data_IF_622322179227
#
_entry.id   IF_622322179227
#
_cell.length_a   1.000
_cell.length_b   1.000
_cell.length_c   1.000
_cell.angle_alpha   90.00
_cell.angle_beta   90.00
_cell.angle_gamma   90.00
#
_symmetry.space_group_name_H-M   'P 1'
#
loop_
_entity.id
_entity.type
_entity.pdbx_description
1 polymer ?
#
# COMPACT_ATOMS: atom_id res chain seq x y z
N UNK A 1 3.39 -29.60 49.57
CA UNK A 1 3.84 -29.47 47.96
C UNK A 1 2.70 -28.65 47.05
N UNK A 2 3.03 -27.56 46.84
CA UNK A 2 2.21 -26.82 45.96
C UNK A 2 2.87 -27.21 45.00
N UNK A 3 1.65 -27.20 43.27
CA UNK A 3 2.04 -27.11 41.95
C UNK A 3 1.90 -26.04 41.87
N UNK A 4 3.38 -25.50 41.15
CA UNK A 4 3.50 -24.05 40.52
C UNK A 4 2.43 -23.92 39.10
N UNK A 5 1.82 -22.85 39.38
CA UNK A 5 1.34 -22.41 37.91
C UNK A 5 2.23 -22.30 36.79
N UNK A 6 2.41 -23.30 35.49
CA UNK A 6 3.18 -22.81 34.48
C UNK A 6 2.46 -21.71 33.58
N UNK A 7 3.09 -20.72 33.72
CA UNK A 7 2.94 -18.84 32.72
C UNK A 7 2.79 -19.24 31.85
N UNK A 8 1.72 -17.95 31.29
CA UNK A 8 1.38 -17.67 29.96
C UNK A 8 2.27 -17.69 28.91
N UNK A 9 2.12 -18.38 27.69
CA UNK A 9 2.29 -17.42 26.67
C UNK A 9 0.96 -17.89 25.77
N UNK A 10 -0.02 -16.52 25.51
CA UNK A 10 -0.42 -16.37 24.40
C UNK A 10 0.09 -15.88 23.52
N UNK A 11 0.43 -17.22 22.29
CA UNK A 11 0.89 -17.24 21.26
C UNK A 11 -0.11 -16.59 20.12
N UNK A 12 -0.34 -15.05 20.24
CA UNK A 12 -1.08 -14.54 19.27
C UNK A 12 -0.21 -14.59 18.01
N UNK A 13 1.02 -15.12 17.95
CA UNK A 13 1.68 -15.30 16.41
C UNK A 13 1.33 -16.80 15.67
N UNK A 14 0.73 -17.54 16.62
CA UNK A 14 0.50 -19.07 15.87
C UNK A 14 -0.88 -18.73 15.10
N UNK A 15 -1.58 -17.86 14.55
CA UNK A 15 -2.91 -18.39 14.22
C UNK A 15 -2.63 -16.87 12.89
N UNK A 16 -1.54 -16.57 12.19
CA UNK A 16 -1.73 -15.93 10.85
C UNK A 16 -0.95 -16.95 10.06
N UNK A 17 -1.66 -17.72 9.56
CA UNK A 17 -1.30 -18.55 8.08
C UNK A 17 -1.05 -17.59 6.96
N UNK A 18 -0.03 -17.44 7.15
CA UNK A 18 0.42 -16.89 5.77
C UNK A 18 0.11 -18.06 4.55
N UNK A 19 -0.57 -17.84 4.02
CA UNK A 19 -1.00 -18.67 2.27
C UNK A 19 -0.42 -17.87 1.39
N UNK A 20 1.17 -18.60 1.41
CA UNK A 20 2.59 -17.86 0.49
C UNK A 20 1.87 -19.46 -0.52
N UNK A 21 1.17 -18.62 -2.15
CA UNK A 21 1.90 -19.67 -2.90
C UNK A 21 2.53 -19.91 -3.47
N UNK A 22 3.09 -20.93 -3.44
CA UNK A 22 4.80 -20.72 -3.64
C UNK A 22 4.71 -21.58 -5.73
N UNK A 23 3.59 -21.24 -6.37
CA UNK A 23 3.70 -21.58 -7.31
C UNK A 23 3.03 -20.27 -8.63
N UNK A 24 2.81 -18.74 -7.39
CA UNK A 24 2.49 -17.40 -8.51
C UNK A 24 3.68 -17.18 -8.58
N UNK A 25 4.25 -16.38 -9.81
CA UNK A 25 5.23 -15.62 -10.40
C UNK A 25 4.88 -14.89 -10.37
N UNK A 26 4.93 -13.35 -9.51
CA UNK A 26 4.82 -12.32 -9.99
C UNK A 26 5.49 -11.33 -10.84
N UNK A 27 5.23 -10.33 -11.97
CA UNK A 27 5.92 -9.30 -12.41
C UNK A 27 6.84 -8.75 -11.41
N UNK A 28 8.13 -8.55 -11.91
CA UNK A 28 9.02 -7.30 -11.14
C UNK A 28 8.19 -6.36 -10.90
N UNK A 29 8.74 -5.31 -9.90
CA UNK A 29 8.35 -4.15 -9.98
C UNK A 29 8.13 -3.21 -11.47
N UNK A 30 9.65 -3.38 -11.92
CA UNK A 30 10.01 -2.83 -12.72
C UNK A 30 9.14 -3.28 -14.11
N UNK A 31 9.16 -4.29 -14.25
CA UNK A 31 8.04 -4.59 -15.32
C UNK A 31 6.77 -3.89 -15.59
N UNK A 32 5.76 -4.05 -14.16
CA UNK A 32 4.72 -3.74 -14.07
C UNK A 32 4.46 -2.39 -14.17
N UNK A 33 5.59 -1.65 -13.70
CA UNK A 33 5.60 -0.10 -13.66
C UNK A 33 6.29 0.32 -15.25
N UNK A 34 6.65 -0.58 -15.84
CA UNK A 34 6.98 -0.05 -17.66
C UNK A 34 6.07 -0.65 -18.24
N UNK A 35 5.26 -1.81 -17.71
CA UNK A 35 3.81 -2.25 -18.53
C UNK A 35 2.73 -0.82 -18.30
N UNK A 36 2.89 -0.71 -17.37
CA UNK A 36 1.70 0.82 -17.02
C UNK A 36 1.94 2.38 -17.56
N UNK A 37 3.52 2.67 -17.87
CA UNK A 37 4.15 3.46 -18.63
C UNK A 37 3.85 3.85 -20.19
N UNK A 38 3.69 1.94 -20.81
CA UNK A 38 3.28 2.01 -21.87
C UNK A 38 1.69 1.60 -22.42
N UNK A 39 1.19 1.91 -21.64
CA UNK A 39 -0.57 1.50 -21.24
C UNK A 39 -0.98 3.20 -21.59
N UNK A 40 -0.30 3.79 -20.37
CA UNK A 40 -0.30 5.66 -19.94
C UNK A 40 0.63 6.43 -19.90
N UNK A 41 0.51 6.47 -21.18
CA UNK A 41 1.96 7.88 -22.01
C UNK A 41 1.94 9.08 -20.93
N UNK A 42 3.08 9.39 -20.50
CA UNK A 42 2.96 10.77 -19.80
C UNK A 42 2.95 10.96 -18.28
N UNK A 43 2.39 9.86 -17.89
CA UNK A 43 2.44 9.31 -16.28
C UNK A 43 3.62 9.45 -15.44
N UNK A 44 4.67 8.79 -16.20
CA UNK A 44 6.22 9.07 -15.53
C UNK A 44 6.16 7.46 -15.00
N UNK A 45 5.20 6.40 -14.93
CA UNK A 45 5.00 5.83 -12.90
C UNK A 45 6.41 4.70 -12.74
N UNK A 46 7.22 4.79 -13.55
CA UNK A 46 8.10 4.18 -13.03
C UNK A 46 9.39 5.57 -12.75
N UNK A 47 9.47 6.66 -12.81
CA UNK A 47 10.08 7.38 -12.30
C UNK A 47 9.48 8.35 -11.14
N UNK A 48 7.81 8.22 -10.72
CA UNK A 48 7.48 8.06 -9.55
C UNK A 48 7.58 6.99 -8.67
N UNK A 49 7.30 6.02 -8.57
CA UNK A 49 7.26 5.06 -7.86
C UNK A 49 8.18 3.85 -7.77
N UNK A 50 9.52 3.84 -8.50
CA UNK A 50 10.04 2.94 -8.86
C UNK A 50 11.01 3.04 -7.26
N UNK A 51 11.67 4.10 -7.36
CA UNK A 51 12.87 4.56 -6.05
C UNK A 51 12.02 4.62 -4.64
N UNK A 52 10.80 5.28 -4.50
CA UNK A 52 10.37 4.78 -3.44
C UNK A 52 9.92 3.41 -2.94
N UNK A 53 9.40 2.68 -3.83
CA UNK A 53 8.64 1.16 -3.37
C UNK A 53 10.82 0.33 -3.47
N UNK A 54 11.11 0.40 -4.23
CA UNK A 54 12.55 -0.08 -3.90
C UNK A 54 12.68 0.11 -2.67
N UNK A 55 13.04 1.35 -2.29
CA UNK A 55 13.51 1.50 -0.52
C UNK A 55 12.42 0.87 0.61
N UNK A 56 11.39 0.64 0.10
CA UNK A 56 10.54 0.18 1.05
C UNK A 56 10.89 -1.53 1.21
N UNK A 57 11.52 -2.06 0.21
CA UNK A 57 12.14 -3.48 -0.28
C UNK A 57 11.18 -4.04 -1.33
N UNK A 58 10.60 -3.64 -1.94
CA UNK A 58 9.20 -4.13 -2.87
C UNK A 58 10.21 -4.19 -4.04
N UNK A 59 10.38 -5.61 -4.42
CA UNK A 59 10.78 -6.54 -5.38
C UNK A 59 9.86 -6.68 -6.64
N UNK A 60 9.02 -7.19 -6.52
CA UNK A 60 7.57 -7.56 -7.04
C UNK A 60 6.41 -7.08 -6.64
N UNK A 61 5.39 -7.75 -7.27
CA UNK A 61 3.82 -7.00 -6.89
C UNK A 61 3.35 -8.21 -5.70
N UNK A 62 4.31 -9.15 -5.62
CA UNK A 62 3.75 -9.68 -4.78
C UNK A 62 3.72 -9.13 -2.78
N UNK A 63 5.70 -8.50 -2.95
CA UNK A 63 5.45 -7.68 -2.18
C UNK A 63 4.71 -6.69 -1.70
N UNK A 64 3.59 -5.93 -2.56
CA UNK A 64 2.88 -4.52 -2.51
C UNK A 64 1.89 -5.33 -1.53
N UNK A 65 1.45 -7.22 -1.18
CA UNK A 65 0.04 -6.94 -0.48
C UNK A 65 0.44 -7.28 0.84
N UNK A 66 1.77 -6.87 1.34
CA UNK A 66 2.24 -7.05 2.43
C UNK A 66 2.33 -5.74 2.74
N UNK A 67 2.38 -4.39 2.51
CA UNK A 67 2.89 -2.82 2.70
C UNK A 67 1.59 -2.64 3.63
N UNK A 68 1.86 -2.00 4.66
CA UNK A 68 1.03 -1.37 5.53
C UNK A 68 0.83 -0.36 5.27
N UNK A 69 -0.39 0.16 5.63
CA UNK A 69 -1.16 1.42 5.28
C UNK A 69 0.06 2.87 5.63
N UNK A 70 0.45 2.43 6.72
CA UNK A 70 1.19 3.21 7.65
C UNK A 70 2.39 3.80 6.82
N UNK A 71 3.17 3.15 5.75
CA UNK A 71 4.32 3.18 4.98
C UNK A 71 4.28 3.76 3.94
N UNK A 72 2.76 3.81 3.81
CA UNK A 72 2.53 4.93 2.41
C UNK A 72 2.70 6.57 2.49
N UNK A 73 3.75 7.12 3.74
CA UNK A 73 3.71 8.26 4.12
C UNK A 73 5.05 8.49 3.37
N UNK A 74 6.02 7.17 2.50
CA UNK A 74 6.86 7.56 1.40
C UNK A 74 5.96 8.47 0.08
N UNK A 75 4.53 8.52 0.24
CA UNK A 75 4.12 9.61 -1.05
C UNK A 75 3.79 10.54 -0.34
N UNK A 76 3.96 11.07 0.91
CA UNK A 76 3.26 11.93 1.38
C UNK A 76 3.47 13.46 0.23
N UNK A 77 4.19 13.82 -0.42
CA UNK A 77 4.67 14.75 -1.65
C UNK A 77 3.99 14.43 -2.60
N UNK A 78 3.31 13.18 -3.00
CA UNK A 78 2.45 13.20 -4.32
C UNK A 78 1.14 13.22 -4.64
N UNK A 79 0.98 13.78 -5.35
CA UNK A 79 -0.58 13.68 -5.39
C UNK A 79 -1.78 12.69 -4.74
N UNK A 80 -2.54 12.88 -4.17
CA UNK A 80 -3.57 11.91 -3.89
C UNK A 80 -4.17 11.14 -4.52
N UNK A 81 -4.69 11.75 -5.56
CA UNK A 81 -5.35 10.74 -6.68
C UNK A 81 -4.16 10.16 -7.20
N UNK A 82 -2.78 10.33 -7.54
CA UNK A 82 -1.71 9.87 -8.13
C UNK A 82 -1.66 8.26 -7.50
N UNK A 83 -1.52 8.58 -6.22
CA UNK A 83 -0.87 7.39 -5.06
C UNK A 83 -2.17 6.49 -5.48
N UNK A 84 -3.52 6.86 -5.42
CA UNK A 84 -5.09 6.07 -5.50
C UNK A 84 -4.93 5.30 -6.71
N UNK A 85 -4.91 6.47 -8.21
CA UNK A 85 -4.64 5.41 -9.08
C UNK A 85 -3.60 4.66 -9.40
N UNK A 86 -2.11 4.71 -9.09
CA UNK A 86 -1.40 4.03 -8.83
C UNK A 86 -2.27 2.45 -7.87
N UNK A 87 -2.29 2.22 -6.93
CA UNK A 87 -3.29 1.10 -6.15
C UNK A 87 -4.43 0.97 -6.50
N UNK A 88 -5.02 1.42 -6.92
CA UNK A 88 -5.79 0.33 -8.53
C UNK A 88 -5.47 -0.36 -9.41
N UNK A 89 -4.29 0.14 -10.34
CA UNK A 89 -3.69 -0.87 -10.90
C UNK A 89 -3.46 -1.71 -10.78
N UNK A 90 -2.55 -1.37 -9.31
CA UNK A 90 -1.84 -3.00 -8.74
C UNK A 90 -3.20 -3.74 -8.46
N UNK A 91 -4.08 -3.29 -7.47
CA UNK A 91 -5.20 -4.11 -7.75
C UNK A 91 -5.67 -4.82 -8.42
N UNK A 92 -5.77 -4.42 -9.56
CA UNK A 92 -6.30 -4.89 -10.91
C UNK A 92 -5.33 -6.53 -11.24
N UNK A 93 -4.18 -5.80 -11.60
CA UNK A 93 -3.11 -6.41 -12.07
C UNK A 93 -2.92 -8.06 -10.86
N UNK A 94 -2.98 -7.79 -9.94
CA UNK A 94 -3.22 -9.14 -8.89
C UNK A 94 -4.11 -9.97 -8.86
N UNK A 95 -5.04 -9.00 -8.76
CA UNK A 95 -6.86 -9.95 -9.20
C UNK A 95 -6.82 -10.50 -10.69
N UNK A 96 -5.90 -9.93 -11.45
CA UNK A 96 -5.69 -11.03 -12.69
C UNK A 96 -4.91 -12.13 -12.87
N UNK A 97 -3.65 -11.70 -12.07
CA UNK A 97 -2.80 -12.83 -11.59
C UNK A 97 -3.91 -14.08 -10.65
N UNK A 98 -3.99 -13.59 -9.77
CA UNK A 98 -4.54 -14.53 -9.32
C UNK A 98 -5.77 -15.02 -10.03
N UNK A 99 -7.07 -14.89 -11.04
CA UNK A 99 -7.62 -15.66 -11.66
C UNK A 99 -7.01 -16.66 -12.66
N UNK A 100 -5.81 -15.99 -12.92
CA UNK A 100 -5.20 -16.92 -14.07
C UNK A 100 -4.52 -18.24 -13.54
N UNK A 101 -4.52 -17.98 -12.11
CA UNK A 101 -3.32 -18.95 -11.32
C UNK A 101 -4.29 -19.88 -10.92
N UNK A 102 -5.94 -19.68 -11.25
CA UNK A 102 -6.92 -21.12 -10.32
C UNK A 102 -7.19 -20.82 -9.44
N UNK A 103 -6.53 -19.29 -8.48
CA UNK A 103 -7.10 -19.55 -7.05
C UNK A 103 -8.53 -18.34 -7.19
N UNK A 104 -9.33 -19.26 -6.85
CA UNK A 104 -10.68 -18.61 -6.31
C UNK A 104 -9.72 -17.45 -5.66
N UNK A 105 -9.74 -16.13 -5.94
CA UNK A 105 -8.97 -14.86 -5.15
C UNK A 105 -9.57 -15.13 -2.98
N UNK A 106 -8.64 -15.57 -2.94
CA UNK A 106 -8.41 -15.87 -1.44
C UNK A 106 -9.48 -14.29 -0.94
N UNK A 107 -10.58 -14.70 -0.59
CA UNK A 107 -10.88 -13.46 0.64
C UNK A 107 -10.31 -13.01 1.51
N UNK A 108 -9.07 -12.66 0.94
CA UNK A 108 -8.68 -11.49 1.48
C UNK A 108 -9.64 -10.90 1.51
N UNK A 109 -9.81 -10.11 2.88
CA UNK A 109 -10.54 -9.15 3.46
C UNK A 109 -10.64 -7.80 2.44
N UNK A 110 -11.15 -7.78 1.59
CA UNK A 110 -10.95 -7.34 -0.09
C UNK A 110 -11.17 -6.38 -0.07
N UNK A 111 -12.76 -5.71 0.90
CA UNK A 111 -13.06 -4.80 1.08
C UNK A 111 -12.53 -3.85 2.32
N UNK A 112 -12.06 -4.68 3.57
CA UNK A 112 -11.55 -3.93 4.59
C UNK A 112 -10.29 -3.61 4.86
N UNK A 113 -8.82 -4.00 3.80
CA UNK A 113 -7.45 -3.63 3.43
C UNK A 113 -7.44 -2.33 3.01
N UNK A 114 -8.33 -2.70 1.26
CA UNK A 114 -8.32 -1.40 0.57
C UNK A 114 -8.97 -0.49 0.97
N UNK A 115 -10.41 -0.23 1.30
CA UNK A 115 -10.90 0.62 2.39
C UNK A 115 -9.99 1.79 3.30
N UNK A 116 -9.58 0.79 4.39
CA UNK A 116 -8.64 0.28 5.34
C UNK A 116 -6.94 1.82 5.00
N UNK A 117 -6.65 0.96 3.52
CA UNK A 117 -5.85 1.36 2.51
C UNK A 117 -6.13 3.29 1.79
N UNK A 118 -6.95 3.36 1.29
CA UNK A 118 -8.13 4.49 1.09
C UNK A 118 -8.05 5.55 1.81
N UNK A 119 -8.77 5.26 3.25
CA UNK A 119 -9.04 5.49 4.36
C UNK A 119 -7.69 6.17 4.65
N UNK A 120 -6.84 5.95 4.67
CA UNK A 120 -5.56 6.13 5.52
C UNK A 120 -4.95 6.92 4.95
N UNK A 121 -4.95 6.88 3.09
CA UNK A 121 -4.40 7.90 2.35
C UNK A 121 -5.22 9.33 2.54
N UNK A 122 -6.18 8.44 2.84
CA UNK A 122 -7.38 10.30 2.27
C UNK A 122 -7.09 10.84 3.16
N UNK A 123 -7.35 9.79 4.59
CA UNK A 123 -6.29 10.91 6.22
C UNK A 123 -5.79 11.93 6.06
N UNK A 124 -4.47 11.18 5.50
CA UNK A 124 -3.27 11.77 5.60
C UNK A 124 -2.83 12.93 4.34
N UNK A 125 -3.88 12.94 3.36
CA UNK A 125 -4.31 13.92 2.15
C UNK A 125 -4.39 15.33 2.50
N UNK A 126 -5.77 14.84 3.85
CA UNK A 126 -7.15 15.82 4.23
C UNK A 126 -6.23 16.48 5.20
N UNK A 127 -5.18 15.98 6.31
CA UNK A 127 -4.47 16.49 7.13
C UNK A 127 -3.76 17.33 6.70
N UNK A 128 -3.06 16.79 5.60
CA UNK A 128 -1.68 17.84 5.06
C UNK A 128 -2.40 19.08 4.59
N UNK A 129 -3.49 19.04 3.55
CA UNK A 129 -4.50 20.03 3.07
C UNK A 129 -4.79 20.75 4.30
N UNK A 130 -4.95 20.69 5.12
CA UNK A 130 -5.81 21.49 6.20
C UNK A 130 -4.49 22.43 6.96
N UNK A 131 -3.12 21.45 7.42
CA UNK A 131 -1.98 22.50 7.92
C UNK A 131 -1.49 23.38 6.51
N UNK A 132 -1.88 23.04 5.36
CA UNK A 132 -1.08 24.16 4.79
C UNK A 132 -2.11 25.05 4.68
N UNK A 133 -3.47 25.01 4.64
CA UNK A 133 -4.02 26.57 4.74
C UNK A 133 -4.40 27.01 6.11
N UNK A 134 -4.50 26.24 7.40
CA UNK A 134 -3.67 27.02 8.48
C UNK A 134 -2.38 28.03 8.22
N UNK A 135 -1.45 27.75 7.53
CA UNK A 135 -0.38 28.42 7.18
C UNK A 135 -0.90 29.60 5.92
N UNK A 136 -1.96 29.27 5.73
CA UNK A 136 -2.01 30.56 4.64
C UNK A 136 -2.86 31.99 5.66
N UNK A 137 -3.35 31.19 6.22
CA UNK A 137 -4.20 32.43 7.52
C UNK A 137 -3.59 32.72 7.96
N UNK A 138 -2.47 32.29 8.18
CA UNK A 138 -1.07 32.65 9.30
C UNK A 138 0.08 33.87 8.26
N UNK A 139 -0.27 33.63 7.15
CA UNK A 139 0.24 34.46 6.42
C UNK A 139 0.02 35.84 5.84
N UNK A 140 -1.33 35.69 6.16
CA UNK A 140 -2.29 37.16 5.73
C UNK A 140 -2.39 37.88 6.90
N UNK A 141 -1.93 37.33 7.95
CA UNK A 141 -2.07 38.77 9.20
C UNK A 141 -1.89 40.35 8.23
N UNK A 142 -2.67 41.37 9.04
CA UNK A 142 -2.94 42.79 8.42
C UNK A 142 -1.13 43.30 8.99
N UNK A 143 -0.44 43.75 7.72
CA UNK A 143 0.09 45.00 7.88
C UNK A 143 0.14 46.03 8.81
N UNK A 144 0.24 46.19 9.72
CA UNK A 144 -0.62 47.36 10.63
C UNK A 144 0.86 48.30 10.34
#
# INVERSE_FOLDING_TARGET
>A
MHPVPTDGTSSIFSAIEIETSPHITYPSLEEFLAELEQRELGRQWRKVFLHPLTRMGVKDLGDMEIISPESLWVFCRLCPLMVMDFYVHMLDHLADIHTQSGMEACHLRKGESIIGTIKTITYHVKKELERHLEHLDHASGPES
#
